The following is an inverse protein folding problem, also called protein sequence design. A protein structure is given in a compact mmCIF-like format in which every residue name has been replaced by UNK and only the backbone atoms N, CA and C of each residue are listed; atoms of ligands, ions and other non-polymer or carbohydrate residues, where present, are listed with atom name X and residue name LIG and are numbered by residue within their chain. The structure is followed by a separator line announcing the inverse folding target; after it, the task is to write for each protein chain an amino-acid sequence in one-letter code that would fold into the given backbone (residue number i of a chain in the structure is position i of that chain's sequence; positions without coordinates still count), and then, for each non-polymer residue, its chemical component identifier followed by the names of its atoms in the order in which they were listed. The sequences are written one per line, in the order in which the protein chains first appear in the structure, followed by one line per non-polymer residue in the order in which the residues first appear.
data_IF_852535210950
#
_entry.id   IF_852535210950
#
_cell.length_a   1.000
_cell.length_b   1.000
_cell.length_c   1.000
_cell.angle_alpha   90.00
_cell.angle_beta   90.00
_cell.angle_gamma   90.00
#
_symmetry.space_group_name_H-M   'P 1'
#
loop_
_entity.id
_entity.type
_entity.pdbx_description
1 polymer ?
#
# COMPACT_ATOMS: atom_id res chain seq x y z
N UNK A 1 -44.68 31.18 -26.97
CA UNK A 1 -45.21 29.70 -26.14
C UNK A 1 -44.43 28.75 -26.71
N UNK A 2 -44.23 28.54 -27.83
CA UNK A 2 -43.65 27.50 -28.80
C UNK A 2 -42.13 27.30 -29.61
N UNK A 3 -41.44 28.63 -28.88
CA UNK A 3 -40.11 28.33 -28.87
C UNK A 3 -39.38 27.36 -27.77
N UNK A 4 -40.04 27.20 -26.50
CA UNK A 4 -39.45 26.60 -25.52
C UNK A 4 -39.45 25.34 -25.99
N UNK A 5 -40.68 24.38 -26.04
CA UNK A 5 -41.10 23.12 -26.43
C UNK A 5 -40.41 22.71 -27.25
N UNK A 6 -39.46 23.49 -28.23
CA UNK A 6 -38.35 22.70 -29.37
C UNK A 6 -37.50 22.57 -28.98
N UNK A 7 -36.75 23.43 -27.72
CA UNK A 7 -35.89 22.97 -26.48
C UNK A 7 -35.75 21.88 -25.77
N UNK A 8 -36.87 21.34 -25.54
CA UNK A 8 -37.05 20.51 -24.25
C UNK A 8 -36.45 18.74 -24.83
N UNK A 9 -36.25 18.65 -26.23
CA UNK A 9 -35.85 16.99 -26.51
C UNK A 9 -34.16 17.02 -26.60
N UNK A 10 -33.41 18.53 -26.90
CA UNK A 10 -31.99 18.50 -26.95
C UNK A 10 -31.73 18.34 -24.95
N UNK A 11 -32.81 19.02 -24.37
CA UNK A 11 -32.19 19.09 -22.89
C UNK A 11 -32.38 17.50 -22.43
N UNK A 12 -33.45 16.89 -22.98
CA UNK A 12 -33.82 15.43 -22.39
C UNK A 12 -32.55 14.80 -22.80
N UNK A 13 -32.04 14.36 -24.03
CA UNK A 13 -30.59 14.24 -24.59
C UNK A 13 -29.64 14.11 -23.82
N UNK A 14 -29.61 15.31 -23.97
CA UNK A 14 -28.20 16.21 -22.86
C UNK A 14 -28.26 15.31 -21.28
N UNK A 15 -29.58 15.49 -20.80
CA UNK A 15 -29.28 14.63 -19.50
C UNK A 15 -29.33 13.46 -19.28
N UNK A 16 -29.40 12.99 -20.65
CA UNK A 16 -29.61 11.48 -20.44
C UNK A 16 -28.28 10.98 -20.50
N UNK A 17 -27.29 11.42 -21.36
CA UNK A 17 -25.89 11.62 -21.65
C UNK A 17 -25.36 12.04 -20.44
N UNK A 18 -25.42 12.65 -20.20
CA UNK A 18 -24.80 12.67 -18.24
C UNK A 18 -25.18 11.98 -17.31
N UNK A 19 -26.17 11.25 -17.82
CA UNK A 19 -26.81 10.11 -16.79
C UNK A 19 -25.90 8.58 -16.82
N UNK A 20 -25.68 8.75 -18.36
CA UNK A 20 -25.01 7.68 -18.66
C UNK A 20 -23.75 7.16 -18.38
N UNK A 21 -23.22 8.57 -18.27
CA UNK A 21 -21.22 8.55 -17.86
C UNK A 21 -21.20 8.32 -16.61
N UNK A 22 -22.02 8.99 -15.56
CA UNK A 22 -21.84 8.57 -14.78
C UNK A 22 -22.37 7.35 -13.96
N UNK A 23 -23.04 6.88 -14.31
CA UNK A 23 -23.88 5.22 -14.57
C UNK A 23 -22.43 4.05 -14.97
N UNK A 24 -21.21 4.49 -15.86
CA UNK A 24 -20.12 4.16 -16.33
C UNK A 24 -19.17 4.22 -15.45
N UNK A 25 -19.11 4.82 -14.32
CA UNK A 25 -17.92 4.33 -13.19
C UNK A 25 -18.24 3.21 -13.17
N UNK A 26 -16.90 2.48 -13.67
CA UNK A 26 -16.41 0.71 -13.14
C UNK A 26 -16.50 1.48 -11.35
N UNK A 27 -16.85 0.29 -10.75
CA UNK A 27 -16.46 0.35 -8.91
C UNK A 27 -14.79 -0.17 -9.11
N UNK A 28 -14.28 1.02 -8.39
CA UNK A 28 -12.55 0.56 -8.66
C UNK A 28 -12.45 -0.69 -7.64
N UNK A 29 -11.50 -1.62 -8.81
CA UNK A 29 -11.73 -2.73 -8.09
C UNK A 29 -10.64 -2.94 -7.13
N UNK A 30 -10.57 -3.61 -5.63
CA UNK A 30 -9.94 -3.28 -4.78
C UNK A 30 -8.42 -4.30 -4.95
N UNK A 31 -7.25 -3.40 -4.87
CA UNK A 31 -5.82 -4.13 -5.20
C UNK A 31 -5.87 -5.33 -3.79
N UNK A 32 -5.23 -5.92 -4.65
CA UNK A 32 -4.34 -7.57 -3.57
C UNK A 32 -3.53 -6.88 -3.44
N UNK A 33 -3.14 -7.41 -2.07
CA UNK A 33 -2.28 -6.96 -0.95
C UNK A 33 -1.50 -7.93 -0.97
N UNK A 34 -0.08 -8.47 -1.28
CA UNK A 34 0.86 -9.02 -1.04
C UNK A 34 1.66 -9.05 0.07
N UNK A 35 1.78 -9.74 1.74
CA UNK A 35 2.39 -9.27 2.34
C UNK A 35 3.93 -9.96 2.87
N UNK A 36 5.31 -9.90 2.37
CA UNK A 36 6.22 -10.28 2.51
C UNK A 36 7.35 -10.14 3.66
N UNK A 37 7.58 -11.06 4.26
CA UNK A 37 8.62 -10.98 5.75
C UNK A 37 9.71 -11.70 6.03
N UNK A 38 10.21 -11.22 5.88
CA UNK A 38 11.72 -12.04 5.94
C UNK A 38 12.68 -12.30 7.44
N UNK A 39 12.99 -13.23 7.77
CA UNK A 39 13.90 -13.81 9.18
C UNK A 39 14.96 -12.57 9.02
N UNK A 40 15.61 -12.02 10.03
CA UNK A 40 17.40 -11.76 10.53
C UNK A 40 17.75 -10.92 8.46
N UNK A 41 17.07 -10.63 7.95
CA UNK A 41 17.35 -9.70 6.88
C UNK A 41 18.10 -8.28 7.06
N UNK A 42 19.52 -8.43 7.10
CA UNK A 42 19.51 -7.06 7.39
C UNK A 42 19.48 -5.82 6.01
N UNK A 43 19.20 -4.57 6.33
CA UNK A 43 19.26 -3.42 5.24
C UNK A 43 20.09 -3.71 4.11
N UNK A 44 21.68 -3.94 4.84
CA UNK A 44 22.46 -3.56 3.66
C UNK A 44 23.08 -4.69 3.43
N UNK A 45 22.25 -5.74 3.28
CA UNK A 45 22.60 -6.76 2.35
C UNK A 45 22.16 -6.40 1.22
N UNK A 46 21.32 -5.73 0.65
CA UNK A 46 20.80 -5.28 -0.67
C UNK A 46 21.64 -4.41 -1.14
N UNK A 47 22.04 -4.42 -2.71
CA UNK A 47 22.69 -3.70 -3.52
C UNK A 47 22.37 -1.93 -3.36
N UNK A 48 20.90 -1.75 -3.16
CA UNK A 48 20.39 -0.44 -3.01
C UNK A 48 20.29 0.14 -2.01
N UNK A 49 20.99 -0.48 -0.91
CA UNK A 49 20.88 0.23 0.72
C UNK A 49 22.89 0.54 0.57
N UNK A 50 23.83 -0.63 0.22
CA UNK A 50 24.82 -1.07 0.43
C UNK A 50 25.71 -1.66 -0.70
N UNK A 51 26.01 -0.61 -1.76
CA UNK A 51 26.82 -1.24 -3.17
C UNK A 51 27.79 -1.51 -3.03
N UNK A 52 28.26 -2.03 -1.69
CA UNK A 52 29.65 -3.15 -1.63
C UNK A 52 28.40 -4.24 -1.01
N UNK A 53 27.15 -4.63 -1.29
CA UNK A 53 26.84 -5.82 -0.91
C UNK A 53 27.01 -6.83 -2.00
N UNK A 54 27.20 -8.55 -1.42
CA UNK A 54 27.28 -9.51 -2.52
C UNK A 54 26.20 -10.19 -2.51
N UNK A 55 25.40 -9.39 -1.62
CA UNK A 55 23.97 -10.65 -2.20
C UNK A 55 23.69 -10.17 -3.57
N UNK A 56 23.33 -11.37 -4.21
CA UNK A 56 22.62 -11.33 -6.13
C UNK A 56 20.53 -11.92 -4.95
N UNK A 57 20.07 -10.36 -5.87
CA UNK A 57 18.54 -10.77 -5.60
C UNK A 57 17.64 -9.88 -6.59
N UNK A 58 17.61 -10.45 -7.84
CA UNK A 58 17.29 -9.68 -9.21
C UNK A 58 15.61 -9.36 -9.19
N UNK A 59 15.18 -10.43 -8.19
CA UNK A 59 13.47 -10.40 -8.09
C UNK A 59 13.22 -8.76 -7.49
N UNK A 60 13.79 -8.79 -6.34
CA UNK A 60 13.87 -7.83 -5.33
C UNK A 60 14.61 -6.37 -5.93
N UNK A 61 15.65 -6.56 -6.69
CA UNK A 61 16.05 -5.07 -7.12
C UNK A 61 15.06 -4.68 -8.03
N UNK A 62 14.49 -5.71 -8.83
CA UNK A 62 13.50 -4.42 -9.51
C UNK A 62 12.31 -4.17 -8.99
N UNK A 63 11.95 -5.08 -7.79
CA UNK A 63 10.89 -4.42 -7.06
C UNK A 63 11.07 -3.18 -6.46
N UNK A 64 12.25 -2.91 -6.01
CA UNK A 64 12.62 -1.82 -5.52
C UNK A 64 12.71 -0.77 -6.66
N UNK A 65 13.15 -1.33 -8.03
CA UNK A 65 13.00 -0.05 -8.87
C UNK A 65 12.22 0.51 -10.00
N UNK A 66 11.19 -0.26 -9.60
CA UNK A 66 9.74 -0.09 -10.32
C UNK A 66 8.76 0.24 -9.01
N UNK A 67 9.53 0.36 -7.61
CA UNK A 67 8.81 0.40 -6.62
C UNK A 67 9.02 1.93 -5.69
N UNK A 68 8.72 1.52 -4.57
CA UNK A 68 9.49 2.78 -3.27
C UNK A 68 10.15 2.00 -2.40
N UNK A 69 11.30 2.35 -1.96
CA UNK A 69 12.54 1.59 -0.99
C UNK A 69 12.12 2.97 0.37
N UNK A 70 11.80 1.96 1.25
CA UNK A 70 12.05 3.31 2.60
C UNK A 70 13.34 2.92 3.39
N UNK A 71 14.07 4.18 3.73
CA UNK A 71 15.47 4.47 4.04
C UNK A 71 15.41 4.22 5.98
N UNK A 72 14.10 4.54 6.04
CA UNK A 72 14.12 4.57 7.44
C UNK A 72 12.74 4.12 8.01
N UNK A 73 12.70 2.27 7.49
CA UNK A 73 11.94 1.03 8.03
C UNK A 73 12.47 0.84 9.72
N UNK A 74 11.81 0.75 10.69
CA UNK A 74 12.50 0.49 11.79
C UNK A 74 11.06 -0.76 12.38
N UNK A 75 11.87 -1.58 13.09
CA UNK A 75 11.14 -2.77 14.03
C UNK A 75 11.09 -2.39 15.06
N UNK A 76 10.45 -2.54 16.19
CA UNK A 76 10.65 -2.59 17.34
C UNK A 76 11.33 -3.68 17.78
N UNK A 77 12.77 -3.51 18.08
CA UNK A 77 13.80 -4.37 18.72
C UNK A 77 13.23 -4.94 19.86
N UNK A 78 14.31 -5.71 20.61
CA UNK A 78 13.59 -6.15 22.28
C UNK A 78 14.85 -6.25 22.91
N UNK A 79 15.05 -6.07 24.35
CA UNK A 79 16.40 -5.80 24.63
C UNK A 79 16.70 -7.29 25.12
N UNK A 80 16.38 -8.44 25.14
CA UNK A 80 16.43 -9.62 25.08
C UNK A 80 16.96 -10.52 23.68
N UNK A 81 17.81 -11.46 23.19
CA UNK A 81 17.82 -12.47 22.00
C UNK A 81 16.19 -13.11 21.63
N UNK A 82 16.14 -13.03 20.69
CA UNK A 82 14.61 -13.56 20.03
C UNK A 82 13.37 -12.54 19.44
N UNK A 83 13.77 -11.35 19.12
CA UNK A 83 12.88 -10.46 18.76
C UNK A 83 12.12 -10.76 17.36
N UNK A 84 12.50 -12.02 16.96
CA UNK A 84 11.17 -12.16 15.49
C UNK A 84 9.76 -12.56 16.17
N UNK A 85 9.64 -13.86 17.12
CA UNK A 85 8.39 -13.85 17.41
C UNK A 85 7.45 -12.49 17.68
N UNK A 86 8.30 -11.50 18.91
CA UNK A 86 7.33 -10.44 19.08
C UNK A 86 7.08 -9.28 18.10
N UNK A 87 8.11 -9.42 16.99
CA UNK A 87 8.22 -8.70 15.54
C UNK A 87 6.44 -8.84 15.13
N UNK A 88 6.67 -10.27 14.50
CA UNK A 88 5.74 -11.21 13.98
C UNK A 88 4.35 -10.61 14.28
N UNK A 89 4.37 -10.58 15.56
CA UNK A 89 3.31 -10.24 16.72
C UNK A 89 2.87 -9.07 16.68
N UNK A 90 3.93 -8.11 16.31
CA UNK A 90 3.47 -6.69 16.14
C UNK A 90 2.74 -6.52 14.68
N UNK A 91 3.45 -6.52 13.96
CA UNK A 91 2.93 -6.69 12.49
C UNK A 91 1.37 -7.04 12.13
N UNK A 92 1.13 -8.07 13.00
CA UNK A 92 0.12 -8.51 12.39
C UNK A 92 -1.00 -8.69 13.62
N UNK A 93 -0.64 -7.89 14.37
CA UNK A 93 -1.81 -7.43 15.59
C UNK A 93 -2.07 -5.91 15.47
N UNK A 94 -0.94 -5.10 15.10
CA UNK A 94 -0.83 -3.78 14.86
C UNK A 94 -0.68 -3.06 16.28
N UNK A 95 -0.40 -3.97 17.05
CA UNK A 95 -0.11 -3.06 18.52
C UNK A 95 1.49 -3.91 18.98
N UNK A 96 2.07 -2.68 19.93
CA UNK A 96 3.75 -2.59 20.34
C UNK A 96 3.58 -3.96 21.02
N UNK A 97 4.54 -4.87 21.69
CA UNK A 97 4.71 -5.85 22.35
C UNK A 97 4.57 -4.96 23.93
N UNK A 98 4.80 -4.01 24.04
CA UNK A 98 4.89 -3.02 25.20
C UNK A 98 4.00 -2.58 25.75
N UNK A 99 2.51 -2.37 25.09
CA UNK A 99 1.66 -1.28 25.96
C UNK A 99 0.63 -1.93 26.81
N UNK A 100 1.52 -2.78 27.63
CA UNK A 100 0.72 -2.81 29.08
C UNK A 100 1.16 -1.77 30.23
N UNK A 101 2.39 -1.29 30.00
CA UNK A 101 3.51 -1.28 31.17
C UNK A 101 3.11 0.53 31.42
N UNK A 102 2.87 0.80 30.04
CA UNK A 102 2.79 2.48 30.49
C UNK A 102 1.48 3.12 31.00
N UNK A 103 0.58 2.28 31.38
CA UNK A 103 -0.40 2.33 32.06
C UNK A 103 -0.59 1.06 33.44
N UNK A 104 0.20 1.20 34.05
CA UNK A 104 0.08 0.83 35.92
C UNK A 104 1.05 1.61 36.22
#
# INVERSE_FOLDING_TARGET
MTRVLNRLPGLCLLAMALFAVHASAAEPRRPNILYVIVDDQSPFDFPFYNRASTLDAPVIERLAAEGMVFDAAYQMGSFSGAVCTPSRHMVMSGRTVNWRLAAS
#
